data_IF_363142256421
#
_entry.id   IF_363142256421
#
_cell.length_a   1.000
_cell.length_b   1.000
_cell.length_c   1.000
_cell.angle_alpha   90.00
_cell.angle_beta   90.00
_cell.angle_gamma   90.00
#
_symmetry.space_group_name_H-M   'P 1'
#
loop_
_entity.id
_entity.type
_entity.pdbx_description
1 polymer ?
#
# COMPACT_ATOMS: atom_id res chain seq x y z
N UNK A 1 25.14 16.50 -5.60
CA UNK A 1 24.08 15.77 -5.88
C UNK A 1 22.73 15.86 -6.24
N UNK A 2 22.00 15.32 -7.28
CA UNK A 2 21.44 15.76 -8.32
C UNK A 2 19.79 14.86 -8.06
N UNK A 3 18.74 16.03 -7.36
CA UNK A 3 17.72 16.27 -7.40
C UNK A 3 17.52 14.19 -6.78
N UNK A 4 17.21 14.53 -5.26
CA UNK A 4 16.51 13.52 -3.93
C UNK A 4 15.15 13.59 -4.67
N UNK A 5 14.52 12.33 -4.64
CA UNK A 5 12.91 12.18 -4.58
C UNK A 5 12.65 11.73 -3.09
N UNK A 6 11.73 12.49 -2.68
CA UNK A 6 10.82 12.51 -1.31
C UNK A 6 9.46 11.34 -1.52
N UNK A 7 9.75 10.54 -0.90
CA UNK A 7 8.54 9.30 -0.44
C UNK A 7 8.17 9.46 0.77
N UNK A 8 6.71 9.12 0.20
CA UNK A 8 5.92 9.22 1.69
C UNK A 8 5.49 7.76 1.80
N UNK A 9 6.40 7.57 2.74
CA UNK A 9 6.19 6.03 3.62
C UNK A 9 5.63 5.58 5.01
N UNK A 10 4.40 6.27 5.10
CA UNK A 10 3.60 5.74 5.99
C UNK A 10 2.26 6.83 6.17
N UNK A 11 2.03 6.22 7.40
CA UNK A 11 0.38 7.16 7.64
C UNK A 11 0.54 8.79 8.45
N UNK A 12 1.84 9.28 8.47
CA UNK A 12 2.01 10.47 9.29
C UNK A 12 2.83 11.02 8.55
N UNK A 13 2.44 12.23 8.35
CA UNK A 13 2.91 13.65 7.51
C UNK A 13 4.77 13.81 7.34
N UNK A 14 4.83 13.39 8.42
CA UNK A 14 6.49 13.40 8.43
C UNK A 14 7.20 12.12 8.29
N UNK A 15 6.67 11.06 8.18
CA UNK A 15 7.17 10.00 7.87
C UNK A 15 7.73 9.69 6.05
N UNK A 16 8.61 10.52 5.84
CA UNK A 16 9.37 10.70 4.23
C UNK A 16 10.82 10.25 4.45
N UNK A 17 10.86 9.40 3.52
CA UNK A 17 12.23 9.03 3.14
C UNK A 17 13.11 9.68 1.52
N UNK A 18 14.21 10.00 1.62
CA UNK A 18 14.78 11.01 0.71
C UNK A 18 15.88 9.74 0.16
N UNK A 19 15.79 9.50 -1.14
CA UNK A 19 16.58 8.76 -1.97
C UNK A 19 17.32 9.69 -3.24
N UNK A 20 18.58 9.74 -3.07
CA UNK A 20 19.13 10.70 -4.56
C UNK A 20 20.08 9.11 -5.28
N UNK A 21 20.08 9.07 -6.35
CA UNK A 21 20.32 8.53 -7.49
C UNK A 21 21.75 9.20 -8.16
N UNK A 22 22.94 9.13 -7.87
CA UNK A 22 23.81 9.23 -8.75
C UNK A 22 23.24 9.55 -10.10
N UNK A 23 23.52 10.41 -11.22
CA UNK A 23 23.72 10.57 -12.42
C UNK A 23 24.24 9.78 -13.45
N UNK A 24 23.71 8.83 -14.39
CA UNK A 24 24.10 7.43 -15.73
C UNK A 24 24.32 8.69 -16.63
N UNK A 25 25.14 9.70 -16.97
CA UNK A 25 25.19 10.43 -18.07
C UNK A 25 26.49 10.09 -18.21
N UNK A 26 27.16 9.40 -19.64
CA UNK A 26 28.30 8.97 -20.07
C UNK A 26 29.34 9.98 -19.50
N UNK A 27 29.21 11.02 -19.70
CA UNK A 27 29.56 12.50 -19.16
C UNK A 27 30.12 12.30 -17.74
N UNK A 28 29.73 11.47 -16.74
CA UNK A 28 29.57 11.28 -14.98
C UNK A 28 29.93 9.94 -14.66
N UNK A 29 30.06 9.17 -15.61
CA UNK A 29 30.37 7.67 -15.60
C UNK A 29 31.88 7.20 -15.75
N UNK A 30 32.51 6.81 -15.06
CA UNK A 30 33.83 5.87 -15.37
C UNK A 30 34.75 6.94 -15.00
N UNK A 31 34.65 7.57 -14.03
CA UNK A 31 35.64 8.79 -14.14
C UNK A 31 36.64 8.58 -13.02
N UNK A 32 37.83 9.18 -13.24
CA UNK A 32 38.73 9.31 -12.16
C UNK A 32 39.89 7.87 -12.64
N UNK A 33 39.72 7.29 -13.46
CA UNK A 33 40.67 6.11 -14.25
C UNK A 33 41.55 6.47 -15.20
N UNK A 34 42.86 6.19 -14.14
CA UNK A 34 44.57 6.55 -14.87
C UNK A 34 44.32 5.69 -16.00
N UNK A 35 44.61 6.54 -17.08
CA UNK A 35 44.73 5.73 -18.47
C UNK A 35 45.57 6.77 -19.38
N UNK A 36 46.39 5.94 -20.12
CA UNK A 36 47.05 6.76 -20.93
C UNK A 36 46.68 7.58 -22.45
N UNK A 37 45.91 7.52 -22.57
CA UNK A 37 44.68 8.03 -23.78
C UNK A 37 43.78 9.66 -23.67
N UNK A 38 43.97 9.79 -22.22
CA UNK A 38 43.76 11.14 -21.39
C UNK A 38 41.98 11.10 -21.82
N UNK A 39 41.25 10.10 -21.21
CA UNK A 39 39.67 10.17 -21.43
C UNK A 39 39.50 10.33 -20.16
N UNK A 40 38.71 11.42 -19.71
CA UNK A 40 38.35 11.91 -18.47
C UNK A 40 37.16 10.84 -18.23
N UNK A 41 36.09 10.52 -18.91
CA UNK A 41 34.73 9.63 -18.82
C UNK A 41 34.30 8.83 -20.19
N UNK A 42 33.48 8.04 -19.46
CA UNK A 42 32.59 7.15 -20.75
C UNK A 42 32.37 7.63 -21.37
N UNK A 43 31.92 9.20 -21.75
CA UNK A 43 31.67 10.09 -22.68
C UNK A 43 32.93 10.02 -24.15
N UNK A 44 34.24 9.84 -23.55
CA UNK A 44 35.45 10.76 -24.29
C UNK A 44 36.14 9.24 -25.19
N UNK A 45 35.86 7.76 -24.44
CA UNK A 45 36.39 6.73 -25.46
C UNK A 45 35.83 6.59 -26.88
N UNK A 46 37.73 6.07 -26.90
CA UNK A 46 37.55 5.52 -28.60
C UNK A 46 38.03 3.98 -28.65
N UNK A 47 37.71 3.55 -29.55
CA UNK A 47 38.62 2.39 -30.23
C UNK A 47 39.17 2.05 -31.27
N UNK A 48 39.65 3.05 -31.59
CA UNK A 48 40.71 3.53 -32.90
C UNK A 48 42.25 3.22 -32.85
N UNK A 49 42.10 2.88 -31.76
CA UNK A 49 43.92 2.58 -31.67
C UNK A 49 43.61 1.40 -30.49
N UNK A 50 44.57 0.38 -30.51
CA UNK A 50 44.45 -1.05 -29.14
C UNK A 50 45.06 -0.01 -28.02
N UNK A 51 45.92 0.89 -27.75
CA UNK A 51 46.27 1.22 -26.70
C UNK A 51 44.77 2.20 -26.15
N UNK A 52 44.39 2.77 -26.95
CA UNK A 52 42.89 3.73 -26.86
C UNK A 52 42.17 2.70 -26.48
N UNK A 53 41.85 1.83 -26.98
CA UNK A 53 40.76 0.00 -26.53
C UNK A 53 40.86 -0.14 -25.45
N UNK A 54 41.84 -0.53 -24.78
CA UNK A 54 42.60 -0.87 -23.26
C UNK A 54 42.10 -0.33 -22.64
N UNK A 55 42.36 1.41 -22.56
CA UNK A 55 41.76 2.19 -21.83
C UNK A 55 40.52 2.38 -21.58
N UNK A 56 39.98 2.13 -23.06
CA UNK A 56 38.58 2.23 -22.86
C UNK A 56 37.61 1.07 -22.63
N UNK A 57 38.44 -0.23 -22.43
CA UNK A 57 37.50 -1.06 -21.78
C UNK A 57 37.65 -0.84 -19.80
N UNK A 58 38.80 0.00 -19.46
CA UNK A 58 38.37 -0.02 -18.40
C UNK A 58 38.00 1.24 -17.58
N UNK A 59 37.52 2.15 -18.21
CA UNK A 59 36.50 3.43 -18.11
C UNK A 59 35.06 2.28 -18.07
N UNK A 60 34.98 1.63 -18.96
CA UNK A 60 33.18 0.74 -19.03
C UNK A 60 33.44 -0.09 -18.22
N UNK A 61 34.82 -1.00 -17.45
CA UNK A 61 34.45 -1.65 -16.80
C UNK A 61 33.79 -0.93 -15.19
N UNK A 62 34.61 0.38 -15.29
CA UNK A 62 34.30 0.96 -13.85
C UNK A 62 32.79 1.41 -14.13
N UNK A 63 32.45 2.09 -15.35
CA UNK A 63 30.88 2.59 -15.83
C UNK A 63 30.28 2.00 -14.94
N UNK A 64 30.09 0.14 -15.48
CA UNK A 64 29.48 -1.12 -14.95
C UNK A 64 29.02 -1.15 -13.98
N UNK A 65 30.09 -0.79 -12.92
CA UNK A 65 30.84 -1.01 -11.83
C UNK A 65 29.79 -0.09 -11.03
N UNK A 66 29.56 1.28 -11.07
CA UNK A 66 29.25 2.36 -10.88
C UNK A 66 27.11 2.44 -11.54
N UNK A 67 26.96 1.71 -12.59
CA UNK A 67 25.37 1.40 -12.62
C UNK A 67 24.98 0.19 -12.15
N UNK A 68 25.91 -0.41 -11.69
CA UNK A 68 25.29 -2.03 -11.04
C UNK A 68 25.10 -1.35 -9.70
N UNK A 69 26.09 -1.02 -9.10
CA UNK A 69 25.41 -0.34 -7.38
C UNK A 69 24.43 0.87 -7.61
N UNK A 70 24.64 1.67 -8.62
CA UNK A 70 23.06 2.38 -8.36
C UNK A 70 21.84 1.53 -8.69
N UNK A 71 21.99 0.74 -9.49
CA UNK A 71 20.85 -0.30 -9.52
C UNK A 71 20.52 -1.28 -8.00
N UNK A 72 21.73 -1.46 -7.49
CA UNK A 72 21.85 -1.92 -5.96
C UNK A 72 21.00 -1.62 -5.24
N UNK A 73 21.17 -0.14 -5.12
CA UNK A 73 20.96 1.02 -4.21
C UNK A 73 19.22 1.11 -4.45
N UNK A 74 18.91 1.06 -5.75
CA UNK A 74 17.63 2.17 -6.06
C UNK A 74 16.72 0.09 -5.82
N UNK A 75 17.22 -1.04 -6.06
CA UNK A 75 16.44 -2.24 -5.24
C UNK A 75 16.55 -2.48 -3.96
N UNK A 76 17.45 -1.95 -3.19
CA UNK A 76 17.80 -1.79 -1.69
C UNK A 76 16.65 -1.10 -1.31
N UNK A 77 16.36 0.28 -1.95
CA UNK A 77 15.49 1.04 -1.46
C UNK A 77 13.64 0.72 -1.71
N UNK A 78 13.59 0.03 -2.95
CA UNK A 78 12.14 -0.71 -3.42
C UNK A 78 12.08 -1.76 -2.41
N UNK A 79 12.47 -2.84 -2.36
CA UNK A 79 12.82 -4.16 -1.60
C UNK A 79 12.54 -3.54 0.14
N UNK A 80 13.36 -2.76 0.37
CA UNK A 80 13.21 -2.45 2.51
C UNK A 80 12.00 -1.59 2.57
N UNK A 81 11.65 -0.53 1.44
CA UNK A 81 11.44 0.61 1.97
C UNK A 81 9.60 0.72 1.33
N UNK A 82 9.80 0.76 0.02
CA UNK A 82 8.24 0.70 -0.95
C UNK A 82 7.52 -0.52 -0.22
N UNK A 83 7.95 -2.17 -0.85
CA UNK A 83 7.28 -3.14 -0.32
C UNK A 83 6.85 -3.19 1.21
N UNK A 84 8.24 -3.12 1.47
CA UNK A 84 7.56 -3.09 3.40
C UNK A 84 6.64 -2.01 3.72
N UNK A 85 6.35 -0.77 2.92
CA UNK A 85 5.32 0.31 3.35
C UNK A 85 4.04 -0.53 2.81
N UNK A 86 4.25 -1.08 1.39
CA UNK A 86 2.79 -1.71 0.90
C UNK A 86 2.30 -2.89 1.75
N UNK A 87 2.96 -3.40 2.18
CA UNK A 87 2.85 -4.61 3.33
C UNK A 87 2.17 -4.20 4.09
N UNK A 88 2.71 -2.75 4.97
CA UNK A 88 1.92 -2.13 6.60
C UNK A 88 0.67 -1.79 5.42
N UNK A 89 0.24 -1.28 4.91
CA UNK A 89 -1.04 -0.35 4.16
C UNK A 89 -1.59 -1.44 3.93
N UNK A 90 -1.34 -3.06 3.36
CA UNK A 90 -2.09 -4.04 3.19
C UNK A 90 -2.98 -4.56 4.64
N UNK A 91 -1.93 -4.54 5.35
CA UNK A 91 -2.26 -5.37 6.57
C UNK A 91 -3.02 -3.80 7.70
N UNK A 92 -3.09 -2.61 7.58
CA UNK A 92 -3.91 -1.85 8.23
C UNK A 92 -5.27 -1.44 7.09
N UNK A 93 -5.30 -1.85 6.19
CA UNK A 93 -6.42 -1.75 4.96
C UNK A 93 -7.31 -3.08 5.84
N UNK A 94 -6.82 -4.57 5.91
CA UNK A 94 -7.42 -5.66 6.52
C UNK A 94 -8.00 -5.19 7.83
N UNK A 95 -7.11 -4.86 8.71
CA UNK A 95 -7.98 -4.60 10.02
C UNK A 95 -9.03 -3.30 9.63
N UNK A 96 -8.82 -2.42 8.74
CA UNK A 96 -10.32 -1.16 8.61
C UNK A 96 -11.18 -1.78 8.13
N UNK A 97 -10.92 -2.81 7.21
CA UNK A 97 -12.01 -3.64 6.98
C UNK A 97 -12.79 -4.74 7.77
N UNK A 98 -12.06 -5.38 8.66
CA UNK A 98 -12.36 -6.34 9.69
C UNK A 98 -13.48 -5.28 10.67
N UNK A 99 -12.88 -4.43 10.76
CA UNK A 99 -13.69 -3.59 11.95
C UNK A 99 -14.85 -2.96 11.60
N UNK A 100 -15.00 -2.25 10.52
CA UNK A 100 -15.80 -2.00 9.61
C UNK A 100 -16.88 -3.08 9.46
N UNK A 101 -16.67 -4.12 9.46
CA UNK A 101 -17.62 -5.31 9.03
C UNK A 101 -18.15 -5.61 10.45
N UNK A 102 -17.38 -5.83 11.40
CA UNK A 102 -17.77 -5.70 12.88
C UNK A 102 -18.81 -5.03 13.39
N UNK A 103 -18.71 -3.90 13.41
CA UNK A 103 -19.48 -2.71 13.17
C UNK A 103 -20.94 -2.97 12.17
N UNK A 104 -20.79 -3.19 11.45
CA UNK A 104 -21.50 -3.29 10.54
C UNK A 104 -23.02 -4.67 10.66
N UNK A 105 -22.22 -5.59 11.18
CA UNK A 105 -22.52 -7.01 11.72
C UNK A 105 -23.54 -6.94 12.85
N UNK A 106 -22.34 -6.00 14.02
CA UNK A 106 -23.26 -5.16 15.45
C UNK A 106 -24.81 -3.98 15.06
N UNK A 107 -24.74 -3.66 14.23
CA UNK A 107 -25.96 -3.08 13.69
C UNK A 107 -26.62 -3.64 13.34
N UNK A 108 -26.71 -4.52 12.37
CA UNK A 108 -27.09 -5.27 11.99
C UNK A 108 -27.83 -6.28 12.64
N UNK A 109 -27.47 -7.01 13.35
CA UNK A 109 -28.08 -8.03 14.82
C UNK A 109 -28.58 -7.04 16.01
N UNK A 110 -28.66 -5.26 16.06
CA UNK A 110 -29.16 -4.50 16.59
C UNK A 110 -30.89 -4.54 16.15
N UNK A 111 -30.90 -3.74 14.30
CA UNK A 111 -31.79 -3.81 13.59
C UNK A 111 -32.69 -5.18 13.73
N UNK A 112 -31.81 -6.32 13.28
CA UNK A 112 -32.52 -7.50 13.87
C UNK A 112 -33.26 -8.19 14.67
N UNK A 113 -32.88 -7.88 16.04
CA UNK A 113 -33.49 -7.71 17.38
C UNK A 113 -34.75 -6.54 17.35
N UNK A 114 -34.88 -5.51 16.42
CA UNK A 114 -35.25 -4.62 17.21
C UNK A 114 -36.75 -5.21 15.96
N UNK A 115 -36.83 -5.83 14.49
CA UNK A 115 -37.52 -6.31 14.13
C UNK A 115 -38.03 -7.34 14.55
N UNK A 116 -37.68 -8.51 15.24
CA UNK A 116 -37.90 -9.42 15.35
C UNK A 116 -39.13 -9.25 16.93
N UNK A 117 -38.44 -8.22 17.79
CA UNK A 117 -39.21 -7.81 18.66
C UNK A 117 -40.52 -6.75 18.10
N UNK A 118 -40.38 -6.25 17.24
CA UNK A 118 -41.88 -5.67 16.60
C UNK A 118 -42.59 -6.71 15.89
N UNK A 119 -41.99 -7.76 15.56
CA UNK A 119 -42.58 -8.72 14.56
C UNK A 119 -43.64 -9.72 16.31
N UNK A 120 -42.92 -10.03 16.97
CA UNK A 120 -43.82 -10.56 18.15
C UNK A 120 -44.49 -9.48 19.17
N UNK A 121 -44.28 -8.72 19.04
CA UNK A 121 -45.29 -7.05 19.96
C UNK A 121 -46.65 -7.32 18.60
N UNK A 122 -46.37 -7.22 17.08
CA UNK A 122 -47.54 -7.26 16.34
C UNK A 122 -48.43 -8.68 16.67
N UNK A 123 -47.63 -10.03 16.46
CA UNK A 123 -48.01 -10.85 16.90
C UNK A 123 -49.27 -11.17 17.96
N UNK A 124 -48.51 -11.19 18.98
CA UNK A 124 -48.80 -11.08 20.31
C UNK A 124 -50.29 -9.83 20.57
N UNK A 125 -50.22 -8.34 19.91
CA UNK A 125 -51.57 -7.78 19.93
C UNK A 125 -52.68 -8.36 19.05
N UNK A 126 -51.86 -9.06 18.06
CA UNK A 126 -53.22 -9.29 17.52
C UNK A 126 -54.15 -10.62 18.22
N UNK A 127 -53.48 -11.73 18.91
CA UNK A 127 -53.44 -12.42 20.16
C UNK A 127 -54.23 -12.29 20.85
N UNK A 128 -53.85 -10.69 21.06
CA UNK A 128 -54.51 -10.17 22.41
C UNK A 128 -55.97 -9.90 22.57
N UNK A 129 -55.87 -9.34 20.95
CA UNK A 129 -57.09 -8.46 20.74
C UNK A 129 -58.00 -10.06 20.21
N UNK A 130 -57.53 -11.12 19.77
CA UNK A 130 -58.72 -11.75 19.08
C UNK A 130 -59.15 -12.60 20.60
N UNK A 131 -57.86 -12.97 22.10
CA UNK A 131 -58.87 -12.71 23.24
C UNK A 131 -59.59 -12.04 24.12
N UNK A 132 -59.17 -10.71 23.66
CA UNK A 132 -60.40 -9.53 23.94
C UNK A 132 -61.65 -9.69 24.01
N UNK A 133 -61.84 -10.25 22.29
CA UNK A 133 -63.04 -10.68 21.77
C UNK A 133 -64.09 -11.79 21.67
N UNK A 134 -63.16 -12.69 22.93
CA UNK A 134 -63.68 -13.79 23.28
C UNK A 134 -64.44 -13.52 24.88
N UNK A 135 -63.97 -12.92 25.33
CA UNK A 135 -64.58 -12.60 26.60
C UNK A 135 -65.93 -11.88 26.52
N UNK A 136 -65.71 -11.35 25.95
CA UNK A 136 -67.69 -10.96 25.79
C UNK A 136 -68.12 -11.43 25.53
N UNK A 137 -68.20 -12.25 24.23
CA UNK A 137 -68.99 -13.35 23.50
C UNK A 137 -69.48 -14.62 24.82
N UNK A 138 -67.93 -15.06 25.65
CA UNK A 138 -68.21 -15.92 27.07
C UNK A 138 -69.63 -14.58 28.08
N UNK A 139 -69.15 -13.82 28.50
CA UNK A 139 -70.41 -12.96 29.33
C UNK A 139 -71.88 -13.00 28.99
N UNK A 140 -72.14 -12.74 27.14
CA UNK A 140 -73.03 -13.05 26.55
C UNK A 140 -73.86 -14.15 26.73
N UNK A 141 -73.27 -15.04 26.86
CA UNK A 141 -73.04 -16.81 27.38
C UNK A 141 -73.98 -17.00 28.76
N UNK A 142 -73.66 -16.47 29.38
CA UNK A 142 -74.34 -15.86 30.85
C UNK A 142 -75.07 -14.57 31.54
N UNK A 143 -75.51 -14.69 30.46
CA UNK A 143 -76.25 -13.16 30.44
C UNK A 143 -77.65 -14.07 29.65
N UNK A 144 -77.92 -14.68 29.15
CA UNK A 144 -79.03 -15.52 28.65
C UNK A 144 -79.65 -16.99 29.40
#
# INVERSE_FOLDING_TARGET
MQNSLEFHIGHNVHHRTKVSFNSVKAATLGIGIPNQSDFSSLADISVMDGQKAMDSMQIIDRAIEEVAANRGRMGAFQKNTLESNLNFLRIAHENVLSSESVIRDADMATEMANFTRNQILMDSSVAMLAQANQAPMAMLQLLQ
#
